data_IF_787618381074
#
_entry.id   IF_787618381074
#
_cell.length_a   1.000
_cell.length_b   1.000
_cell.length_c   1.000
_cell.angle_alpha   90.00
_cell.angle_beta   90.00
_cell.angle_gamma   90.00
#
_symmetry.space_group_name_H-M   'P 1'
#
loop_
_entity.id
_entity.type
_entity.pdbx_description
1 polymer ?
#
# COMPACT_ATOMS: atom_id res chain seq x y z
N UNK A 1 2.87 -2.92 -44.69
CA UNK A 1 3.23 -3.39 -42.73
C UNK A 1 2.25 -3.64 -41.98
N UNK A 2 1.49 -3.70 -41.82
CA UNK A 2 -0.04 -3.52 -41.31
C UNK A 2 -0.46 -4.91 -40.41
N UNK A 3 0.23 -5.85 -40.57
CA UNK A 3 -0.28 -7.65 -40.22
C UNK A 3 0.46 -7.98 -38.70
N UNK A 4 1.11 -7.55 -38.48
CA UNK A 4 1.54 -8.30 -36.69
C UNK A 4 1.14 -7.63 -35.60
N UNK A 5 -0.03 -6.41 -35.27
CA UNK A 5 0.10 -6.22 -34.18
C UNK A 5 -1.81 -6.52 -33.65
N UNK A 6 -1.96 -7.84 -34.95
CA UNK A 6 -3.50 -8.32 -34.56
C UNK A 6 -3.42 -9.63 -33.77
N UNK A 7 -2.53 -10.57 -33.74
CA UNK A 7 -2.74 -11.76 -32.96
C UNK A 7 -2.30 -11.77 -31.24
N UNK A 8 -1.41 -10.50 -30.95
CA UNK A 8 -1.46 -10.67 -29.48
C UNK A 8 -2.36 -10.21 -28.79
N UNK A 9 -2.81 -9.23 -29.67
CA UNK A 9 -4.59 -8.48 -28.36
C UNK A 9 -5.35 -9.72 -28.87
N UNK A 10 -5.76 -10.66 -29.78
CA UNK A 10 -6.54 -11.63 -30.23
C UNK A 10 -6.55 -12.42 -29.36
N UNK A 11 -5.51 -13.09 -28.50
CA UNK A 11 -5.27 -13.92 -28.05
C UNK A 11 -5.43 -13.83 -26.39
N UNK A 12 -5.16 -12.35 -25.98
CA UNK A 12 -5.72 -11.91 -24.52
C UNK A 12 -7.27 -11.38 -24.67
N UNK A 13 -7.92 -11.22 -25.90
CA UNK A 13 -8.99 -11.46 -25.63
C UNK A 13 -10.19 -12.78 -25.30
N UNK A 14 -9.49 -13.63 -25.40
CA UNK A 14 -10.40 -14.78 -25.18
C UNK A 14 -9.51 -15.77 -24.09
N UNK A 15 -8.61 -15.33 -23.30
CA UNK A 15 -8.13 -15.80 -21.84
C UNK A 15 -9.26 -15.30 -21.08
N UNK A 16 -9.44 -16.72 -20.44
CA UNK A 16 -10.70 -17.11 -18.80
C UNK A 16 -9.57 -16.36 -17.94
N UNK A 17 -10.23 -15.76 -16.60
CA UNK A 17 -10.05 -15.21 -15.53
C UNK A 17 -8.94 -16.28 -14.98
N UNK A 18 -8.47 -17.22 -14.96
CA UNK A 18 -7.77 -18.27 -14.52
C UNK A 18 -6.44 -18.24 -15.01
N UNK A 19 -6.69 -18.64 -16.31
CA UNK A 19 -5.76 -18.32 -17.51
C UNK A 19 -4.73 -16.68 -17.27
N UNK A 20 -5.71 -15.54 -17.50
CA UNK A 20 -4.91 -14.69 -17.35
C UNK A 20 -4.18 -14.21 -15.60
N UNK A 21 -4.56 -15.08 -14.79
CA UNK A 21 -3.59 -14.89 -13.50
C UNK A 21 -2.45 -15.79 -13.50
N UNK A 22 -2.50 -16.66 -13.97
CA UNK A 22 -1.57 -18.34 -14.30
C UNK A 22 -0.68 -16.98 -15.16
N UNK A 23 -1.45 -16.60 -16.28
CA UNK A 23 -0.40 -15.96 -17.26
C UNK A 23 0.51 -14.79 -16.50
N UNK A 24 -0.12 -13.70 -15.76
CA UNK A 24 0.61 -12.12 -14.93
C UNK A 24 1.50 -13.44 -14.13
N UNK A 25 1.03 -14.02 -13.54
CA UNK A 25 2.05 -15.22 -12.35
C UNK A 25 3.41 -15.50 -12.98
N UNK A 26 3.34 -16.25 -14.54
CA UNK A 26 4.39 -16.67 -15.12
C UNK A 26 4.99 -15.33 -15.18
N UNK A 27 4.63 -14.34 -16.09
CA UNK A 27 5.40 -13.21 -16.06
C UNK A 27 6.52 -12.74 -14.71
N UNK A 28 5.59 -12.29 -13.27
CA UNK A 28 6.43 -12.38 -12.59
C UNK A 28 7.46 -12.86 -12.15
N UNK A 29 7.30 -14.44 -11.99
CA UNK A 29 8.11 -15.38 -12.00
C UNK A 29 9.60 -15.20 -12.37
N UNK A 30 9.19 -14.57 -13.75
CA UNK A 30 10.65 -14.45 -14.90
C UNK A 30 11.20 -12.71 -14.79
N UNK A 31 10.39 -11.91 -13.40
CA UNK A 31 10.86 -10.78 -13.60
C UNK A 31 10.70 -10.26 -14.38
N UNK A 32 9.02 -10.05 -15.39
CA UNK A 32 9.04 -9.26 -16.60
C UNK A 32 7.44 -8.76 -15.89
N UNK A 33 7.88 -7.94 -14.94
CA UNK A 33 6.91 -7.46 -14.51
C UNK A 33 6.50 -5.61 -15.21
N UNK A 34 5.50 -5.90 -15.71
CA UNK A 34 5.46 -4.62 -16.48
C UNK A 34 4.92 -3.35 -15.64
N UNK A 35 5.47 -2.04 -15.36
CA UNK A 35 5.08 -1.09 -14.74
C UNK A 35 4.45 -0.11 -15.38
N UNK A 36 3.85 0.63 -14.91
CA UNK A 36 3.41 2.01 -15.83
C UNK A 36 4.73 3.03 -15.56
N UNK A 37 5.27 3.49 -16.57
CA UNK A 37 6.60 4.29 -16.89
C UNK A 37 6.54 5.75 -16.01
N UNK A 38 5.41 5.86 -15.37
CA UNK A 38 5.25 6.65 -14.57
C UNK A 38 5.99 6.36 -12.95
N UNK A 39 6.01 4.89 -12.76
CA UNK A 39 6.35 4.56 -11.19
C UNK A 39 7.66 4.68 -11.40
N UNK A 40 8.62 5.01 -12.55
CA UNK A 40 10.11 4.49 -12.36
C UNK A 40 10.88 5.74 -11.69
N UNK A 41 10.27 6.69 -11.38
CA UNK A 41 10.66 7.65 -10.76
C UNK A 41 10.97 7.33 -9.25
N UNK A 42 9.82 7.45 -8.99
CA UNK A 42 9.38 6.88 -7.50
C UNK A 42 10.23 5.52 -6.85
N UNK A 43 10.22 4.96 -7.92
CA UNK A 43 10.71 3.48 -7.85
C UNK A 43 12.68 3.70 -7.62
N UNK A 44 12.65 4.51 -8.33
CA UNK A 44 14.58 4.97 -8.31
C UNK A 44 14.96 5.61 -6.61
N UNK A 45 13.98 6.05 -6.44
CA UNK A 45 14.16 6.93 -5.16
C UNK A 45 14.05 5.97 -4.03
N UNK A 46 13.14 4.71 -3.51
CA UNK A 46 12.89 4.01 -3.08
C UNK A 46 14.16 2.74 -2.88
N UNK A 47 14.32 2.37 -4.25
CA UNK A 47 15.54 1.94 -4.30
C UNK A 47 17.11 2.44 -4.19
N UNK A 48 17.14 3.45 -4.32
CA UNK A 48 18.03 4.14 -3.48
C UNK A 48 18.31 4.28 -1.89
N UNK A 49 16.91 4.60 -1.80
CA UNK A 49 16.94 4.40 -0.03
C UNK A 49 16.65 2.81 1.00
N UNK A 50 17.02 1.93 -0.23
CA UNK A 50 17.17 1.00 -0.01
C UNK A 50 18.52 0.42 1.17
N UNK A 51 19.51 0.93 0.49
CA UNK A 51 20.87 1.17 0.90
C UNK A 51 20.76 2.02 2.40
N UNK A 52 21.46 1.35 3.36
CA UNK A 52 21.15 2.19 4.60
C UNK A 52 22.13 3.61 4.81
N UNK A 53 23.55 3.11 3.54
CA UNK A 53 24.44 4.24 4.00
C UNK A 53 24.43 4.90 2.51
N UNK A 54 22.83 5.24 2.40
CA UNK A 54 22.61 6.62 1.21
C UNK A 54 23.08 7.63 1.74
N UNK A 55 24.08 8.81 1.36
CA UNK A 55 24.09 9.81 1.37
C UNK A 55 22.92 10.62 1.48
N UNK A 56 22.73 11.23 2.58
CA UNK A 56 21.79 12.79 2.57
C UNK A 56 21.02 13.18 1.36
N UNK A 57 22.26 13.84 0.65
CA UNK A 57 22.59 14.69 -0.24
C UNK A 57 22.10 13.68 -1.97
N UNK A 58 22.29 12.61 -1.41
CA UNK A 58 22.29 11.60 -2.90
C UNK A 58 20.80 11.68 -2.46
N UNK A 59 19.79 11.02 -1.29
CA UNK A 59 18.70 11.42 -1.65
C UNK A 59 17.79 12.68 -1.62
N UNK A 60 18.36 13.61 -1.51
CA UNK A 60 17.94 15.06 -1.29
C UNK A 60 17.69 14.97 -2.88
N UNK A 61 18.47 14.72 -3.79
CA UNK A 61 19.25 15.14 -4.99
C UNK A 61 17.98 14.28 -6.32
N UNK A 62 17.77 12.91 -5.77
CA UNK A 62 16.71 12.17 -6.28
C UNK A 62 15.27 12.68 -6.18
N UNK A 63 15.25 12.86 -4.70
CA UNK A 63 13.88 13.61 -4.24
C UNK A 63 13.53 15.12 -5.22
N UNK A 64 14.10 16.00 -4.83
CA UNK A 64 14.64 17.20 -6.24
C UNK A 64 14.48 17.19 -7.81
N UNK A 65 15.04 15.46 -8.51
CA UNK A 65 14.88 15.00 -9.67
C UNK A 65 13.10 14.85 -10.24
N UNK A 66 12.26 14.77 -9.23
CA UNK A 66 11.26 14.69 -8.93
C UNK A 66 9.99 15.71 -8.29
N UNK A 67 9.52 16.96 -9.00
CA UNK A 67 8.98 17.56 -8.45
C UNK A 67 7.93 17.34 -7.68
N UNK A 68 7.05 16.58 -8.22
CA UNK A 68 5.83 15.73 -7.77
C UNK A 68 6.14 15.51 -5.82
N UNK A 69 7.25 14.08 -5.93
CA UNK A 69 7.61 13.78 -4.55
C UNK A 69 8.48 15.16 -3.72
N UNK A 70 9.22 16.04 -4.49
CA UNK A 70 9.85 17.05 -3.60
C UNK A 70 8.64 17.29 -2.64
N UNK A 71 7.34 18.07 -3.73
CA UNK A 71 6.04 18.79 -3.51
C UNK A 71 5.53 18.34 -2.17
N UNK A 72 4.94 16.85 -2.40
CA UNK A 72 4.52 16.01 -1.08
C UNK A 72 5.36 15.90 -0.08
N UNK A 73 6.79 15.23 -0.44
CA UNK A 73 7.71 15.64 1.06
C UNK A 73 7.76 16.48 1.94
N UNK A 74 7.39 18.03 0.84
CA UNK A 74 7.37 19.10 1.82
C UNK A 74 6.19 19.28 2.69
N UNK A 75 5.24 18.77 2.11
CA UNK A 75 3.79 18.64 2.34
C UNK A 75 3.59 18.40 3.94
N UNK A 76 3.73 16.62 3.93
CA UNK A 76 4.07 15.49 4.57
C UNK A 76 4.41 15.84 6.10
N UNK A 77 5.29 16.76 5.57
CA UNK A 77 6.88 16.65 6.90
C UNK A 77 5.47 18.26 7.33
N UNK A 78 5.51 18.57 7.15
CA UNK A 78 4.23 20.15 7.49
C UNK A 78 3.18 19.25 8.24
N UNK A 79 2.39 18.64 7.80
CA UNK A 79 1.08 17.72 8.54
C UNK A 79 1.03 17.58 9.98
N UNK A 80 0.26 17.86 10.82
CA UNK A 80 -0.14 17.36 12.22
C UNK A 80 0.41 16.04 12.20
N UNK A 81 0.89 15.49 11.46
CA UNK A 81 1.11 13.77 11.64
C UNK A 81 2.24 13.92 11.87
N UNK A 82 3.57 14.26 11.05
CA UNK A 82 5.24 15.31 11.63
C UNK A 82 5.47 16.19 12.37
N UNK A 83 4.18 17.01 12.31
CA UNK A 83 4.11 18.51 13.35
C UNK A 83 3.67 18.73 14.26
N UNK A 84 3.95 17.51 15.20
CA UNK A 84 3.12 17.86 16.12
C UNK A 84 2.97 18.48 17.68
N UNK A 85 4.60 19.11 17.41
CA UNK A 85 5.21 20.12 18.36
C UNK A 85 4.97 21.75 17.86
N UNK A 86 4.31 22.04 16.67
CA UNK A 86 4.29 23.17 15.73
C UNK A 86 5.39 23.86 16.05
N UNK A 87 6.14 23.05 14.93
CA UNK A 87 7.77 23.63 14.71
C UNK A 87 7.42 24.14 13.62
N UNK A 88 8.36 25.24 13.52
CA UNK A 88 8.14 25.96 11.92
C UNK A 88 8.02 25.36 11.33
N UNK A 89 7.29 25.76 9.77
CA UNK A 89 7.12 25.72 8.75
C UNK A 89 8.37 25.11 7.90
N UNK A 90 8.57 24.34 7.38
CA UNK A 90 9.89 23.80 6.36
C UNK A 90 9.11 23.70 4.94
N UNK A 91 10.15 24.68 4.36
CA UNK A 91 9.73 25.54 2.72
C UNK A 91 10.92 24.75 1.62
N UNK A 92 12.01 23.41 2.13
CA UNK A 92 12.93 22.61 1.47
C UNK A 92 12.61 21.34 1.45
N UNK A 93 13.34 20.85 0.74
CA UNK A 93 13.43 19.28 1.09
C UNK A 93 14.04 18.78 1.93
N UNK A 94 15.66 19.46 1.79
CA UNK A 94 16.58 18.89 3.01
C UNK A 94 15.58 19.28 4.15
N UNK A 95 15.19 19.89 4.80
CA UNK A 95 14.50 20.28 6.10
C UNK A 95 13.46 18.88 6.08
N UNK A 96 12.44 18.82 5.27
CA UNK A 96 11.61 17.76 5.25
C UNK A 96 12.12 16.33 5.77
N UNK A 97 12.94 16.02 4.67
CA UNK A 97 13.69 14.90 4.91
C UNK A 97 14.28 14.19 6.02
N UNK A 98 14.87 15.50 6.61
CA UNK A 98 15.97 15.42 8.11
C UNK A 98 14.24 15.58 9.19
N UNK A 99 13.18 16.19 9.15
CA UNK A 99 11.38 15.68 9.66
C UNK A 99 10.97 14.26 9.82
N UNK A 100 11.05 13.96 8.57
CA UNK A 100 10.24 12.81 8.29
C UNK A 100 11.60 11.58 8.10
N UNK A 101 12.58 11.69 8.13
CA UNK A 101 13.52 10.67 8.19
C UNK A 101 13.22 10.04 6.94
N UNK A 102 14.18 8.88 6.82
CA UNK A 102 14.16 7.87 5.61
C UNK A 102 13.35 6.90 5.28
N UNK A 103 12.70 6.02 6.79
CA UNK A 103 11.79 5.62 6.59
C UNK A 103 10.59 5.91 5.95
N UNK A 104 10.19 7.39 6.62
CA UNK A 104 8.75 8.21 5.75
C UNK A 104 9.22 8.09 4.39
N UNK A 105 10.22 8.73 4.46
CA UNK A 105 10.50 8.85 2.71
C UNK A 105 10.44 7.91 1.90
N UNK A 106 11.05 6.53 2.09
CA UNK A 106 10.58 5.27 1.34
C UNK A 106 8.99 4.97 1.24
N UNK A 107 8.63 5.01 2.56
CA UNK A 107 6.64 4.81 2.79
C UNK A 107 6.15 6.00 1.68
N UNK A 108 6.38 7.47 1.72
CA UNK A 108 6.19 8.40 0.31
C UNK A 108 6.33 7.31 -0.90
N UNK A 109 7.24 7.43 -1.23
CA UNK A 109 8.10 6.39 -2.54
C UNK A 109 7.26 5.45 -2.85
N UNK A 110 7.06 4.52 -2.16
CA UNK A 110 6.08 3.92 -2.49
C UNK A 110 4.83 3.90 -2.07
N UNK A 111 4.16 4.60 -1.54
CA UNK A 111 2.44 4.97 -1.68
C UNK A 111 2.53 6.08 -2.94
N UNK A 112 3.43 6.32 -3.54
CA UNK A 112 3.13 7.11 -4.80
C UNK A 112 3.04 6.04 -5.79
N UNK A 113 4.04 5.18 -5.94
CA UNK A 113 4.32 4.20 -6.80
C UNK A 113 2.55 3.11 -6.51
N UNK A 114 2.30 2.89 -5.86
CA UNK A 114 0.86 2.51 -5.70
C UNK A 114 -0.20 3.50 -6.16
N UNK A 115 0.25 4.46 -5.73
CA UNK A 115 -0.95 5.38 -6.15
C UNK A 115 -1.20 5.53 -7.95
N UNK A 116 0.01 5.21 -8.36
CA UNK A 116 0.47 5.69 -9.87
C UNK A 116 -0.13 4.26 -10.23
N UNK A 117 0.00 2.96 -9.89
CA UNK A 117 -0.67 1.95 -10.66
C UNK A 117 -2.24 2.12 -10.97
N UNK A 118 -2.87 3.24 -10.39
CA UNK A 118 -4.35 3.38 -10.52
C UNK A 118 -4.55 4.58 -11.64
N UNK A 119 -3.33 4.87 -11.98
CA UNK A 119 -3.64 6.59 -12.90
C UNK A 119 -3.80 6.68 -14.13
N UNK A 120 -3.90 4.76 -14.92
CA UNK A 120 -3.88 4.54 -16.47
C UNK A 120 -4.81 3.79 -16.55
N UNK A 121 -5.82 3.76 -15.70
CA UNK A 121 -7.24 2.40 -15.76
C UNK A 121 -7.94 3.68 -16.39
N UNK A 122 -8.17 2.94 -17.34
CA UNK A 122 -8.98 3.42 -18.59
C UNK A 122 -10.72 3.37 -18.09
N UNK A 123 -11.07 2.01 -17.68
CA UNK A 123 -12.41 1.41 -17.58
C UNK A 123 -13.23 2.51 -15.84
N UNK A 124 -13.46 3.03 -16.08
CA UNK A 124 -14.61 3.77 -14.61
C UNK A 124 -15.39 3.10 -13.76
N UNK A 125 -15.68 1.95 -14.12
CA UNK A 125 -15.46 0.96 -12.78
C UNK A 125 -14.57 0.16 -11.96
N UNK A 126 -13.57 -0.45 -13.29
CA UNK A 126 -12.17 -0.56 -12.57
C UNK A 126 -11.23 0.70 -11.98
N UNK A 127 -11.71 1.90 -12.41
CA UNK A 127 -10.74 2.94 -11.23
C UNK A 127 -11.85 3.54 -10.39
N UNK A 128 -12.85 3.29 -10.00
CA UNK A 128 -13.73 3.48 -9.00
C UNK A 128 -13.15 2.36 -7.84
N UNK A 129 -12.99 1.01 -8.40
CA UNK A 129 -12.05 -0.11 -7.45
C UNK A 129 -11.19 0.87 -6.75
N UNK A 130 -10.17 0.98 -7.72
CA UNK A 130 -8.52 1.24 -7.77
C UNK A 130 -8.93 3.03 -6.22
N UNK A 131 -9.95 3.85 -6.91
CA UNK A 131 -9.79 4.50 -5.73
C UNK A 131 -10.11 4.19 -4.23
N UNK A 132 -11.18 3.18 -4.11
CA UNK A 132 -11.69 2.72 -3.04
C UNK A 132 -10.50 2.09 -2.75
N UNK A 133 -9.90 1.44 -3.10
CA UNK A 133 -8.56 0.40 -2.65
C UNK A 133 -7.80 1.47 -2.15
N UNK A 134 -7.32 2.57 -2.64
CA UNK A 134 -6.36 3.72 -2.12
C UNK A 134 -6.92 4.47 -0.70
N UNK A 135 -8.03 4.69 -0.46
CA UNK A 135 -8.65 4.89 0.29
C UNK A 135 -8.72 4.40 1.91
N UNK A 136 -8.75 2.87 1.54
CA UNK A 136 -8.54 1.65 2.39
C UNK A 136 -7.45 1.65 2.71
N UNK A 137 -6.20 1.89 1.85
CA UNK A 137 -4.49 1.33 2.26
C UNK A 137 -4.62 3.11 2.63
N UNK A 138 -5.26 4.20 2.25
CA UNK A 138 -4.67 5.18 3.20
C UNK A 138 -5.25 4.94 4.80
N UNK A 139 -6.75 4.22 5.34
CA UNK A 139 -6.74 4.19 6.54
C UNK A 139 -6.51 3.15 7.33
N UNK A 140 -6.31 1.93 6.62
CA UNK A 140 -5.31 0.80 7.31
C UNK A 140 -3.72 1.06 7.80
N UNK A 141 -3.46 2.24 6.75
CA UNK A 141 -1.78 2.41 6.92
C UNK A 141 -1.78 3.81 8.40
N UNK A 142 -2.92 4.57 8.09
CA UNK A 142 -3.03 5.25 9.66
C UNK A 142 -3.42 4.59 11.12
N UNK A 143 -4.00 3.39 10.65
CA UNK A 143 -4.42 2.80 11.64
C UNK A 143 -3.59 1.57 11.99
N UNK A 144 -2.71 1.40 11.23
CA UNK A 144 -1.36 0.50 11.82
C UNK A 144 -0.82 1.33 12.42
N UNK A 145 -0.17 2.21 11.79
CA UNK A 145 0.46 3.36 13.01
C UNK A 145 0.26 3.61 14.04
N UNK A 146 -1.22 4.38 14.18
CA UNK A 146 -2.10 4.28 15.85
C UNK A 146 -1.87 2.70 16.23
N UNK A 147 -2.17 1.63 15.84
CA UNK A 147 -2.27 0.87 16.72
C UNK A 147 -0.45 0.33 17.01
N UNK A 148 0.25 0.93 16.44
CA UNK A 148 1.49 0.22 16.79
C UNK A 148 2.05 0.82 17.99
N UNK A 149 2.19 2.41 17.98
CA UNK A 149 1.74 3.65 18.94
C UNK A 149 1.58 2.85 20.49
N UNK A 150 0.48 2.21 20.18
CA UNK A 150 -0.32 2.51 21.73
C UNK A 150 -0.73 0.94 21.80
N UNK A 151 -0.50 -0.06 21.14
CA UNK A 151 -0.94 -1.16 21.36
C UNK A 151 -0.37 -2.40 21.41
N UNK A 152 0.42 -2.39 20.67
CA UNK A 152 1.52 -3.28 19.65
C UNK A 152 3.21 -3.15 20.17
N UNK A 153 3.24 -2.11 20.41
CA UNK A 153 4.96 -1.66 20.30
C UNK A 153 5.30 -1.84 19.56
N UNK A 154 5.41 -1.94 18.03
CA UNK A 154 5.86 -2.29 17.06
C UNK A 154 6.37 -1.25 16.51
N UNK A 155 7.82 -0.84 15.76
CA UNK A 155 8.33 0.44 15.24
C UNK A 155 6.38 1.01 14.25
N UNK A 156 6.29 2.41 14.61
CA UNK A 156 5.65 2.85 13.82
C UNK A 156 5.24 3.05 12.63
N UNK A 157 7.02 3.73 12.29
CA UNK A 157 6.74 4.21 10.99
C UNK A 157 7.28 2.43 9.75
N UNK A 158 7.37 1.85 10.41
CA UNK A 158 7.42 0.45 9.57
C UNK A 158 6.07 -0.14 9.87
N UNK A 159 4.95 0.08 10.74
CA UNK A 159 4.02 -0.40 10.66
C UNK A 159 3.18 0.22 9.64
N UNK A 160 3.08 2.13 9.27
CA UNK A 160 2.59 2.47 8.31
C UNK A 160 2.99 2.26 7.41
N UNK A 161 4.53 2.06 7.00
CA UNK A 161 4.73 1.33 5.16
C UNK A 161 4.25 0.09 5.19
N UNK A 162 3.75 -1.01 6.34
CA UNK A 162 3.29 -2.21 5.87
C UNK A 162 1.81 -1.94 5.50
N UNK A 163 1.04 -0.74 6.02
CA UNK A 163 -0.20 -0.66 5.67
C UNK A 163 -0.44 0.42 4.37
N UNK A 164 0.81 0.73 3.87
CA UNK A 164 0.54 1.42 2.68
C UNK A 164 0.87 0.31 1.18
N UNK A 165 1.77 -0.85 1.86
CA UNK A 165 1.83 -1.90 1.44
C UNK A 165 1.26 -3.05 0.88
N UNK A 166 0.28 -2.90 2.00
CA UNK A 166 -0.49 -3.98 2.19
C UNK A 166 -1.10 -4.99 0.66
N UNK A 167 -2.13 -3.77 0.05
CA UNK A 167 -2.87 -4.01 -1.25
C UNK A 167 -2.01 -4.00 -2.20
N UNK A 168 -0.34 -3.96 -2.30
CA UNK A 168 0.25 -3.61 -3.69
C UNK A 168 0.02 -4.73 -4.73
N UNK A 169 -0.48 -5.98 -4.72
CA UNK A 169 -0.56 -6.65 -5.25
C UNK A 169 -2.36 -6.55 -6.05
N UNK A 170 -3.07 -6.68 -5.68
CA UNK A 170 -4.32 -5.67 -5.76
C UNK A 170 -3.97 -4.64 -6.76
N UNK A 171 -3.52 -3.68 -6.33
CA UNK A 171 -3.18 -2.38 -6.90
C UNK A 171 -1.96 -2.79 -8.60
N UNK A 172 -1.98 -3.80 -8.18
CA UNK A 172 -0.71 -4.02 -9.64
C UNK A 172 -1.93 -4.56 -10.49
N UNK A 173 -2.61 -6.04 -10.11
CA UNK A 173 -3.45 -6.59 -10.65
C UNK A 173 -4.78 -5.30 -11.35
N UNK A 174 -4.91 -4.93 -10.93
CA UNK A 174 -5.98 -3.02 -11.51
C UNK A 174 -5.39 -2.76 -12.37
N UNK A 175 -3.77 -2.25 -12.23
CA UNK A 175 -3.76 -1.43 -13.07
C UNK A 175 -3.11 -2.58 -14.39
N UNK A 176 -3.21 -4.18 -14.32
CA UNK A 176 -3.72 -5.20 -15.67
C UNK A 176 -4.53 -5.73 -16.08
N UNK A 177 -6.16 -4.75 -15.75
CA UNK A 177 -7.34 -5.25 -15.79
C UNK A 177 -7.96 -4.94 -16.65
N UNK A 178 -7.12 -3.84 -17.45
CA UNK A 178 -8.02 -3.06 -18.79
C UNK A 178 -7.14 -4.14 -20.32
N UNK A 179 -6.31 -4.72 -19.95
CA UNK A 179 -5.78 -5.40 -21.02
C UNK A 179 -5.91 -7.32 -20.95
N UNK A 180 -6.60 -7.75 -19.39
CA UNK A 180 -7.52 -8.75 -19.35
C UNK A 180 -8.40 -8.23 -19.18
N UNK A 181 -9.57 -8.49 -20.26
CA UNK A 181 -11.10 -8.00 -19.83
C UNK A 181 -11.47 -8.85 -19.14
N UNK A 182 -12.58 -8.94 -18.11
CA UNK A 182 -13.14 -10.18 -17.23
C UNK A 182 -12.06 -10.49 -15.94
N UNK A 183 -10.51 -10.31 -15.79
CA UNK A 183 -10.12 -10.36 -14.36
C UNK A 183 -10.50 -10.05 -13.68
N UNK A 184 -11.20 -8.77 -12.76
CA UNK A 184 -11.58 -8.68 -11.76
C UNK A 184 -13.14 -8.22 -12.29
N UNK A 185 -14.08 -8.68 -13.24
CA UNK A 185 -15.46 -8.52 -13.71
C UNK A 185 -16.79 -9.44 -12.26
N UNK A 186 -15.31 -10.38 -11.85
CA UNK A 186 -16.47 -11.43 -11.17
C UNK A 186 -16.00 -11.66 -9.55
N UNK A 187 -17.05 -12.72 -9.28
CA UNK A 187 -17.36 -12.86 -7.78
C UNK A 187 -15.72 -12.46 -6.90
N UNK A 188 -15.95 -11.96 -5.99
CA UNK A 188 -14.93 -11.46 -5.04
C UNK A 188 -14.26 -12.88 -4.32
N UNK A 189 -14.90 -14.08 -4.29
CA UNK A 189 -15.09 -15.54 -4.01
C UNK A 189 -13.88 -16.05 -4.10
N UNK A 190 -13.18 -15.80 -5.95
CA UNK A 190 -12.47 -16.15 -6.58
C UNK A 190 -11.17 -15.23 -6.81
N UNK A 191 -10.96 -14.34 -6.21
CA UNK A 191 -10.35 -13.24 -5.90
C UNK A 191 -8.46 -14.13 -5.65
N UNK A 192 -8.58 -15.19 -4.22
CA UNK A 192 -7.64 -15.36 -3.83
C UNK A 192 -7.37 -17.10 -4.45
N UNK A 193 -6.19 -16.80 -5.22
CA UNK A 193 -5.11 -17.73 -6.15
C UNK A 193 -4.01 -17.67 -5.97
N UNK A 194 -3.71 -19.32 -5.48
CA UNK A 194 -1.91 -19.22 -5.57
C UNK A 194 -1.60 -18.13 -6.54
N UNK A 195 -1.79 -17.88 -7.98
CA UNK A 195 -1.03 -17.10 -8.59
C UNK A 195 -1.24 -15.08 -8.27
N UNK A 196 -2.32 -15.26 -7.51
CA UNK A 196 -2.38 -13.82 -6.70
C UNK A 196 -0.99 -13.44 -5.74
N UNK A 197 -1.22 -14.72 -5.03
CA UNK A 197 0.24 -14.59 -4.09
C UNK A 197 1.53 -14.37 -4.54
N UNK A 198 1.99 -15.35 -5.43
CA UNK A 198 2.90 -15.30 -6.56
C UNK A 198 3.55 -13.84 -7.12
N UNK A 199 2.24 -13.03 -7.34
CA UNK A 199 1.89 -11.70 -8.34
C UNK A 199 2.57 -10.96 -7.00
N UNK A 200 1.75 -11.06 -5.68
CA UNK A 200 2.29 -10.31 -4.61
C UNK A 200 3.28 -10.18 -4.23
N UNK A 201 3.80 -11.29 -3.90
CA UNK A 201 5.38 -11.56 -3.84
C UNK A 201 6.16 -10.81 -4.95
N UNK A 202 6.09 -11.20 -6.21
CA UNK A 202 6.88 -10.88 -6.96
C UNK A 202 7.24 -9.33 -7.32
N UNK A 203 6.01 -8.29 -6.96
CA UNK A 203 5.82 -7.52 -7.03
C UNK A 203 6.25 -6.23 -5.58
N UNK A 204 6.17 -7.24 -4.75
CA UNK A 204 6.89 -6.74 -3.35
C UNK A 204 8.23 -6.42 -3.46
N UNK A 205 9.00 -8.04 -3.84
CA UNK A 205 10.16 -7.70 -4.28
C UNK A 205 10.91 -6.77 -5.17
N UNK A 206 10.62 -6.78 -6.46
CA UNK A 206 10.44 -5.43 -7.64
C UNK A 206 10.62 -4.37 -6.67
N UNK A 207 9.74 -3.92 -5.94
CA UNK A 207 9.64 -2.78 -4.91
C UNK A 207 10.68 -2.82 -3.56
N UNK A 208 11.44 -3.44 -3.34
CA UNK A 208 12.69 -3.77 -2.73
C UNK A 208 11.63 -3.50 -1.46
N UNK A 209 10.25 -4.08 -0.99
CA UNK A 209 9.92 -4.26 0.11
C UNK A 209 10.41 -5.34 1.17
N UNK A 210 11.24 -4.84 2.20
CA UNK A 210 11.80 -5.26 3.46
C UNK A 210 10.62 -6.64 3.86
N UNK A 211 12.02 -7.41 3.83
CA UNK A 211 11.51 -8.98 4.26
C UNK A 211 10.04 -9.07 5.36
N UNK A 212 10.76 -8.55 6.81
CA UNK A 212 9.54 -8.44 7.59
C UNK A 212 8.50 -7.69 7.59
N UNK A 213 8.27 -7.07 6.33
CA UNK A 213 6.73 -6.36 5.91
C UNK A 213 6.45 -7.35 4.96
N UNK A 214 7.57 -8.16 4.85
CA UNK A 214 6.62 -8.50 2.77
C UNK A 214 6.24 -10.26 3.70
N UNK A 215 6.47 -10.58 4.53
CA UNK A 215 6.49 -11.52 5.43
C UNK A 215 4.47 -11.33 6.31
N UNK A 216 4.99 -10.10 6.65
CA UNK A 216 3.79 -9.70 7.69
C UNK A 216 2.21 -9.36 6.64
N UNK A 217 2.76 -8.79 5.80
CA UNK A 217 1.91 -8.41 4.40
C UNK A 217 1.03 -9.44 3.65
N UNK A 218 2.16 -11.03 3.78
CA UNK A 218 1.87 -12.44 3.06
C UNK A 218 1.10 -13.49 4.07
N UNK A 219 1.57 -13.06 5.10
CA UNK A 219 0.23 -13.56 6.74
C UNK A 219 -1.11 -12.99 7.08
N UNK A 220 -1.45 -11.95 6.21
CA UNK A 220 -2.94 -11.29 6.26
C UNK A 220 -3.91 -12.17 6.04
N UNK A 221 -3.37 -13.23 5.32
CA UNK A 221 -4.27 -14.06 4.43
C UNK A 221 -4.84 -15.23 5.47
N UNK A 222 -3.99 -15.50 6.08
CA UNK A 222 -4.39 -17.14 6.59
C UNK A 222 -3.61 -17.58 7.98
N UNK A 223 -3.35 -16.03 8.56
CA UNK A 223 -3.26 -15.89 9.90
C UNK A 223 -4.42 -15.31 11.06
N UNK A 224 -4.14 -16.08 11.84
CA UNK A 224 -4.73 -15.12 13.41
C UNK A 224 -4.22 -14.55 14.22
N UNK A 225 -5.01 -13.61 14.12
CA UNK A 225 -4.30 -12.36 15.26
C UNK A 225 -4.44 -13.16 16.53
N UNK A 226 -2.64 -12.62 17.33
CA UNK A 226 -2.23 -13.18 18.88
C UNK A 226 -3.19 -12.36 19.59
N UNK A 227 -3.57 -12.98 20.60
CA UNK A 227 -4.27 -12.05 22.31
C UNK A 227 -2.72 -12.18 22.89
N UNK A 228 -2.89 -11.24 23.83
CA UNK A 228 -2.37 -10.23 23.28
C UNK A 228 -1.57 -9.49 22.06
N UNK A 229 -1.69 -8.77 20.98
CA UNK A 229 -1.53 -8.33 19.75
C UNK A 229 -0.01 -7.71 19.96
N UNK A 230 0.87 -8.37 19.31
CA UNK A 230 2.64 -7.91 19.83
C UNK A 230 3.55 -7.82 18.49
N UNK A 231 2.73 -8.44 17.45
CA UNK A 231 3.80 -8.27 16.33
C UNK A 231 3.24 -7.45 14.79
N UNK A 232 3.78 -7.08 13.98
CA UNK A 232 3.71 -6.01 12.82
C UNK A 232 2.18 -7.38 12.36
N UNK A 233 2.25 -8.33 12.15
CA UNK A 233 0.95 -8.97 11.28
C UNK A 233 -0.07 -8.53 12.56
N UNK A 234 -0.08 -8.56 13.63
CA UNK A 234 -1.12 -8.54 14.45
C UNK A 234 -1.66 -6.97 14.37
N UNK A 235 -0.34 -6.08 13.95
CA UNK A 235 -1.05 -4.88 13.72
C UNK A 235 -1.75 -4.59 12.29
N UNK A 236 -1.22 -5.26 11.60
CA UNK A 236 -2.04 -5.28 10.17
C UNK A 236 -3.62 -5.86 10.01
N UNK A 237 -3.50 -6.99 10.98
CA UNK A 237 -4.68 -7.60 10.87
C UNK A 237 -5.81 -6.64 11.70
N UNK A 238 -5.59 -6.27 13.33
CA UNK A 238 -6.41 -5.46 13.57
C UNK A 238 -6.71 -3.99 12.95
N UNK A 239 -5.33 -3.19 12.42
CA UNK A 239 -5.67 -2.89 11.42
C UNK A 239 -7.42 -2.73 9.91
N UNK A 240 -7.33 -3.81 9.55
CA UNK A 240 -7.80 -4.05 8.44
C UNK A 240 -9.02 -4.33 9.00
N UNK A 241 -9.15 -4.85 10.32
CA UNK A 241 -10.36 -5.10 11.24
C UNK A 241 -11.21 -3.86 11.67
N UNK A 242 -10.32 -2.94 12.01
CA UNK A 242 -10.94 -2.09 12.34
C UNK A 242 -11.24 -0.46 11.33
N UNK A 243 -10.54 -0.62 10.19
CA UNK A 243 -10.80 0.24 9.04
C UNK A 243 -12.46 -0.17 8.85
N UNK A 244 -13.04 1.74 8.78
CA UNK A 244 -14.29 1.89 7.91
C UNK A 244 -14.23 1.22 7.14
N UNK A 245 -13.46 1.59 5.76
CA UNK A 245 -13.58 1.47 4.51
C UNK A 245 -12.68 0.07 4.55
N UNK A 246 -13.69 -0.94 3.56
CA UNK A 246 -13.12 -1.93 3.31
C UNK A 246 -12.56 -1.96 2.03
N UNK A 247 -11.79 -3.11 1.57
CA UNK A 247 -11.11 -3.30 0.40
C UNK A 247 -12.28 -3.86 -0.57
N UNK A 248 -12.03 -3.06 -2.00
CA UNK A 248 -12.89 -3.50 -2.51
C UNK A 248 -13.04 -4.71 -3.66
N UNK A 249 -11.50 -5.06 -3.07
CA UNK A 249 -10.42 -6.67 -3.30
C UNK A 249 -10.82 -8.11 -2.24
N UNK A 250 -10.94 -7.67 -1.38
CA UNK A 250 -11.47 -8.24 0.06
C UNK A 250 -13.03 -9.16 -0.12
N UNK A 251 -12.92 -10.44 0.00
CA UNK A 251 -14.20 -11.15 0.34
C UNK A 251 -14.47 -10.40 1.75
N UNK A 252 -16.12 -10.54 1.34
CA UNK A 252 -17.13 -10.39 2.69
C UNK A 252 -16.07 -10.79 4.25
N UNK A 253 -15.45 -10.41 4.48
CA UNK A 253 -14.68 -10.98 5.79
C UNK A 253 -15.63 -12.41 6.50
N UNK A 254 -14.88 -13.88 6.82
CA UNK A 254 -15.62 -14.25 7.25
C UNK A 254 -15.02 -13.84 8.62
N UNK A 255 -16.65 -13.43 8.87
CA UNK A 255 -17.21 -13.09 10.04
C UNK A 255 -16.38 -13.48 11.54
N UNK A 256 -15.34 -12.55 11.94
CA UNK A 256 -14.16 -13.17 13.19
C UNK A 256 -15.73 -13.66 13.79
N UNK A 257 -15.23 -15.01 14.07
CA UNK A 257 -15.94 -15.66 15.41
C UNK A 257 -16.46 -14.56 16.31
N UNK A 258 -17.85 -14.43 16.69
CA UNK A 258 -18.75 -13.60 17.30
C UNK A 258 -18.06 -12.88 18.78
N UNK A 259 -16.85 -13.82 18.83
CA UNK A 259 -16.07 -13.08 19.95
C UNK A 259 -14.69 -12.35 19.76
N UNK A 260 -14.62 -11.90 18.70
CA UNK A 260 -13.46 -10.67 18.72
C UNK A 260 -13.63 -9.68 18.89
N UNK A 261 -15.14 -8.86 18.67
CA UNK A 261 -15.54 -7.91 19.40
C UNK A 261 -14.87 -7.94 21.08
N UNK A 262 -15.39 -8.87 21.07
CA UNK A 262 -15.43 -9.12 23.27
C UNK A 262 -13.97 -9.25 23.42
N UNK A 263 -12.79 -9.82 22.22
CA UNK A 263 -11.60 -9.89 22.57
C UNK A 263 -10.70 -8.32 22.39
N UNK A 264 -11.08 -7.49 21.61
CA UNK A 264 -10.65 -6.35 21.91
C UNK A 264 -10.50 -5.60 22.79
N UNK A 265 -11.76 -5.87 23.89
CA UNK A 265 -12.31 -5.57 24.87
C UNK A 265 -11.29 -5.85 25.60
N UNK A 266 -10.38 -7.20 25.59
CA UNK A 266 -9.41 -7.27 26.30
C UNK A 266 -8.11 -6.74 26.59
N UNK A 267 -7.62 -6.28 26.00
CA UNK A 267 -6.51 -5.13 25.72
C UNK A 267 -6.85 -3.94 25.38
N UNK A 268 -7.68 -3.62 25.27
CA UNK A 268 -7.75 -1.61 25.17
C UNK A 268 -9.13 -1.30 25.46
N UNK A 269 -9.67 -0.12 25.92
CA UNK A 269 -10.80 0.18 26.87
C UNK A 269 -11.42 1.08 25.46
N UNK A 270 -12.71 1.32 25.65
CA UNK A 270 -13.59 1.91 24.47
C UNK A 270 -13.23 3.44 24.68
N UNK A 271 -13.03 4.09 25.44
CA UNK A 271 -12.46 5.46 25.43
C UNK A 271 -10.92 5.59 24.36
N UNK A 272 -9.63 4.76 25.10
CA UNK A 272 -9.13 4.92 23.91
C UNK A 272 -8.90 4.28 22.75
N UNK A 273 -9.65 3.32 22.68
CA UNK A 273 -10.13 2.68 20.99
C UNK A 273 -10.85 4.00 20.28
N UNK A 274 -11.68 4.47 20.83
CA UNK A 274 -12.48 5.70 20.42
C UNK A 274 -11.36 6.94 19.71
N UNK A 275 -10.31 7.47 20.79
CA UNK A 275 -9.33 8.11 20.54
C UNK A 275 -8.29 7.75 19.77
N UNK A 276 -7.80 6.49 19.67
CA UNK A 276 -7.04 5.88 18.34
C UNK A 276 -7.92 5.84 16.92
N UNK A 277 -9.32 5.45 17.05
CA UNK A 277 -9.91 5.49 15.35
C UNK A 277 -9.94 6.88 15.21
N UNK A 278 -10.26 7.69 16.07
CA UNK A 278 -10.29 9.51 16.21
C UNK A 278 -9.36 10.20 15.14
N UNK A 279 -8.02 9.91 15.84
CA UNK A 279 -6.52 10.04 15.61
C UNK A 279 -6.10 9.25 14.25
N UNK A 280 -6.46 8.38 14.11
CA UNK A 280 -6.46 7.40 12.83
C UNK A 280 -7.02 8.37 11.71
N UNK A 281 -7.76 8.67 11.69
CA UNK A 281 -9.01 9.41 10.70
C UNK A 281 -8.44 10.69 10.57
N UNK A 282 -8.04 11.28 11.71
CA UNK A 282 -7.10 12.36 11.39
C UNK A 282 -5.81 12.65 10.49
N UNK A 283 -4.92 11.57 11.24
CA UNK A 283 -3.60 11.06 9.88
C UNK A 283 -3.82 10.43 8.51
N UNK A 284 -4.88 9.84 8.57
CA UNK A 284 -5.73 9.05 7.13
C UNK A 284 -5.73 10.54 6.40
N UNK A 285 -7.02 11.32 6.38
CA UNK A 285 -6.81 13.29 5.94
C UNK A 285 -5.75 13.78 5.83
N UNK A 286 -5.12 13.88 6.55
CA UNK A 286 -3.45 14.35 6.15
C UNK A 286 -3.12 13.86 5.36
N UNK A 287 -2.88 12.82 4.95
CA UNK A 287 -1.73 11.49 4.28
C UNK A 287 -2.71 11.70 2.85
N UNK A 288 -3.60 11.57 3.13
CA UNK A 288 -4.13 11.25 1.90
C UNK A 288 -4.26 13.18 1.26
N UNK A 289 -4.52 14.15 1.85
CA UNK A 289 -4.43 15.75 0.98
C UNK A 289 -3.44 15.71 0.75
N UNK A 290 -1.63 15.53 1.49
CA UNK A 290 -0.28 15.78 0.72
C UNK A 290 -0.06 14.37 0.21
N UNK A 291 -0.71 13.80 -0.37
CA UNK A 291 -0.75 12.60 -1.57
C UNK A 291 -1.57 13.09 -2.84
N UNK A 292 -2.65 13.91 -2.70
CA UNK A 292 -3.47 14.39 -3.23
C UNK A 292 -3.02 15.41 -4.67
N UNK A 293 -1.94 16.40 -3.95
CA UNK A 293 -1.61 18.00 -3.98
C UNK A 293 -0.65 17.57 -5.93
#
# INVERSE_FOLDING_TARGET
MALRMGRSVRIILIMNKLEAFGHIAALAIRGELVFPTSVNAALRVQLALDDPECPVDKAIGLVLAEPLLAARTVAIANSAMFNRSGAPVITNVRGAIMRIGYQNLFALAAAMVVRQFGSKIIDPKLRAKAEQLWDHTIAVSALARQIARHITGVNEDTALFAGIVHEVGGFYLLSRADEFPGLLEEDPENWHSASEEIITREVMRKLAIPEPVAEAVEGLRDSFMSIPPDSLLDTLLLANHLTPVRSPLQQPQRELPPHSDSAIDLFIDEDKLALLLKDAANDAAEMNAALLV
#
